data_IF_029728522150
#
_entry.id   IF_029728522150
#
_cell.length_a   1.000
_cell.length_b   1.000
_cell.length_c   1.000
_cell.angle_alpha   90.00
_cell.angle_beta   90.00
_cell.angle_gamma   90.00
#
_symmetry.space_group_name_H-M   'P 1'
#
loop_
_entity.id
_entity.type
_entity.pdbx_description
1 polymer ?
#
# COMPACT_ATOMS: atom_id res chain seq x y z
N UNK A 1 -0.92 27.14 17.36
CA UNK A 1 -0.78 28.14 18.82
C UNK A 1 -0.44 29.21 18.50
N UNK A 2 -0.02 30.27 18.09
CA UNK A 2 0.08 31.82 17.66
C UNK A 2 -1.34 32.15 17.79
N UNK A 3 -2.30 31.64 16.61
CA UNK A 3 -3.38 32.18 16.61
C UNK A 3 -4.35 31.26 17.92
N UNK A 4 -4.04 30.40 18.33
CA UNK A 4 -4.69 30.15 19.42
C UNK A 4 -4.94 31.09 20.55
N UNK A 5 -3.76 31.78 21.09
CA UNK A 5 -3.35 32.94 22.24
C UNK A 5 -3.81 33.62 21.41
N UNK A 6 -3.64 34.51 20.24
CA UNK A 6 -4.98 36.05 19.90
C UNK A 6 -6.12 35.57 20.44
N UNK A 7 -6.55 34.38 19.63
CA UNK A 7 -8.08 33.49 19.98
C UNK A 7 -8.80 33.85 21.33
N UNK A 8 -7.66 33.31 22.73
CA UNK A 8 -7.57 33.62 23.87
C UNK A 8 -7.79 35.50 24.39
N UNK A 9 -7.19 35.95 23.86
CA UNK A 9 -7.34 37.59 24.22
C UNK A 9 -5.79 38.28 24.87
N UNK A 10 -5.06 37.06 24.08
CA UNK A 10 -3.30 37.07 24.42
C UNK A 10 -2.86 37.62 23.56
N UNK A 11 -2.59 38.88 23.84
CA UNK A 11 -1.46 39.82 22.32
C UNK A 11 -0.30 39.11 22.70
N UNK A 12 0.40 37.94 22.04
CA UNK A 12 1.61 37.85 21.99
C UNK A 12 2.14 38.06 20.04
N UNK A 13 3.70 38.30 20.38
CA UNK A 13 4.40 37.98 18.48
C UNK A 13 4.49 36.74 18.23
N UNK A 14 4.20 36.57 17.05
CA UNK A 14 4.59 35.30 16.64
C UNK A 14 6.35 34.95 17.19
N UNK A 15 7.35 35.61 16.90
CA UNK A 15 8.53 35.36 17.90
C UNK A 15 8.62 34.84 18.64
N UNK A 16 7.53 35.98 19.82
CA UNK A 16 7.21 35.50 21.07
C UNK A 16 7.30 33.88 21.71
N UNK A 17 6.54 33.37 20.74
CA UNK A 17 5.50 31.93 20.36
C UNK A 17 6.78 31.16 20.18
N UNK A 18 7.30 31.33 19.23
CA UNK A 18 8.78 30.44 18.80
C UNK A 18 10.08 30.70 19.67
N UNK A 19 9.88 31.70 20.31
CA UNK A 19 11.49 31.56 21.39
C UNK A 19 10.91 30.61 22.51
N UNK A 20 9.76 30.39 22.91
CA UNK A 20 9.39 29.76 24.66
C UNK A 20 9.14 28.42 23.86
N UNK A 21 8.55 28.43 22.65
CA UNK A 21 8.16 26.91 22.31
C UNK A 21 9.63 25.87 22.66
N UNK A 22 9.36 24.79 23.06
CA UNK A 22 10.13 24.05 23.55
C UNK A 22 10.94 23.04 22.17
N UNK A 23 11.70 23.66 22.06
CA UNK A 23 12.88 23.13 20.46
C UNK A 23 13.18 21.75 20.96
N UNK A 24 12.76 20.61 20.81
CA UNK A 24 13.64 18.96 21.03
C UNK A 24 14.86 19.68 20.49
N UNK A 25 16.09 19.46 21.37
CA UNK A 25 17.45 19.59 21.21
C UNK A 25 17.95 18.44 20.79
N UNK A 26 17.11 17.41 20.60
CA UNK A 26 17.92 16.31 20.00
C UNK A 26 18.18 16.11 18.21
N UNK A 27 19.62 16.18 17.91
CA UNK A 27 19.54 15.95 16.42
C UNK A 27 18.87 15.16 15.76
N UNK A 28 18.42 15.47 14.95
CA UNK A 28 16.79 15.42 14.03
C UNK A 28 17.44 13.54 13.36
N UNK A 29 16.59 12.58 14.37
CA UNK A 29 16.61 11.81 14.01
C UNK A 29 16.23 11.35 12.36
N UNK A 30 16.87 10.38 11.71
CA UNK A 30 16.38 10.12 10.70
C UNK A 30 15.17 10.46 9.65
N UNK A 31 14.85 11.15 9.01
CA UNK A 31 13.30 11.68 9.00
C UNK A 31 12.71 9.92 8.16
N UNK A 32 11.02 9.97 8.77
CA UNK A 32 10.46 9.04 8.05
C UNK A 32 10.69 8.45 6.86
N UNK A 33 10.75 9.89 6.19
CA UNK A 33 10.94 9.25 4.27
C UNK A 33 12.48 8.85 4.09
N UNK A 34 13.51 9.44 4.92
CA UNK A 34 14.65 8.83 4.80
C UNK A 34 15.03 7.66 4.82
N UNK A 35 14.27 7.16 5.35
CA UNK A 35 14.25 5.63 7.03
C UNK A 35 13.65 4.50 5.87
N UNK A 36 12.85 5.28 5.30
CA UNK A 36 11.69 4.03 3.96
C UNK A 36 12.44 4.03 2.92
N UNK A 37 13.20 5.09 2.21
CA UNK A 37 13.99 5.19 1.31
C UNK A 37 15.48 4.22 1.41
N UNK A 38 16.02 4.31 2.65
CA UNK A 38 17.03 3.47 2.39
C UNK A 38 16.89 2.31 3.00
N UNK A 39 15.71 1.53 3.22
CA UNK A 39 15.44 0.64 3.49
C UNK A 39 14.76 -0.40 2.56
N UNK A 40 13.84 0.71 1.51
CA UNK A 40 12.71 -0.06 0.25
C UNK A 40 13.27 -1.27 -0.05
N UNK A 41 14.43 -1.70 -0.05
CA UNK A 41 14.49 -3.49 -0.24
C UNK A 41 14.08 -4.21 0.10
N UNK A 42 13.59 -3.67 1.73
CA UNK A 42 13.73 -4.72 2.84
C UNK A 42 12.65 -4.51 3.43
N UNK A 43 11.60 -3.77 3.17
CA UNK A 43 10.40 -3.09 3.69
C UNK A 43 9.70 -3.67 3.17
N UNK A 44 8.16 -4.30 3.65
CA UNK A 44 7.05 -4.41 3.02
C UNK A 44 5.69 -3.51 3.81
N UNK A 45 4.90 -3.31 3.25
CA UNK A 45 3.68 -2.72 4.08
C UNK A 45 2.24 -3.56 4.27
N UNK A 46 1.93 -3.86 4.97
CA UNK A 46 0.28 -4.14 4.94
C UNK A 46 -0.52 -3.07 5.78
N UNK A 47 -1.42 -3.89 4.53
CA UNK A 47 -2.85 -3.00 5.19
C UNK A 47 -4.16 -3.68 5.23
N UNK A 48 -5.41 -3.10 5.39
CA UNK A 48 -7.06 -3.09 5.10
C UNK A 48 -7.93 -2.26 4.63
N UNK A 49 -8.68 -2.75 3.38
CA UNK A 49 -9.52 -1.91 2.99
C UNK A 49 -11.04 -2.70 2.93
N UNK A 50 -12.30 -1.80 2.99
CA UNK A 50 -13.36 -2.81 2.77
C UNK A 50 -13.99 -2.22 1.35
N UNK A 51 -14.53 -3.32 0.79
CA UNK A 51 -15.37 -3.40 -0.03
C UNK A 51 -16.86 -3.55 0.56
N UNK A 52 -17.67 -2.96 -0.06
CA UNK A 52 -19.08 -2.99 0.30
C UNK A 52 -19.67 -3.88 -1.25
N UNK A 53 -20.75 -4.83 -0.69
CA UNK A 53 -21.41 -6.17 -1.94
C UNK A 53 -22.54 -5.10 -2.40
N UNK A 54 -23.23 -5.42 -3.54
CA UNK A 54 -24.70 -5.06 -4.07
C UNK A 54 -25.73 -5.60 -2.78
N UNK A 55 -25.42 -6.18 -2.02
CA UNK A 55 -26.43 -6.84 -0.93
C UNK A 55 -25.67 -6.29 0.28
N UNK A 56 -24.90 -5.32 0.46
CA UNK A 56 -24.29 -4.80 1.53
C UNK A 56 -23.35 -5.46 2.49
N UNK A 57 -23.12 -6.56 2.12
CA UNK A 57 -22.22 -6.89 2.74
C UNK A 57 -20.86 -6.47 2.71
N UNK A 58 -20.07 -6.15 4.08
CA UNK A 58 -18.41 -6.06 3.82
C UNK A 58 -18.08 -7.01 3.63
N UNK A 59 -16.94 -6.32 2.79
CA UNK A 59 -15.62 -7.70 2.33
C UNK A 59 -14.48 -6.83 3.22
N UNK A 60 -13.81 -7.53 3.82
CA UNK A 60 -12.18 -6.81 4.10
C UNK A 60 -11.25 -7.64 3.24
N UNK A 61 -10.24 -6.65 2.59
CA UNK A 61 -9.23 -7.03 1.81
C UNK A 61 -8.09 -6.35 2.23
N UNK A 62 -7.24 -7.75 2.59
CA UNK A 62 -6.02 -7.98 3.15
C UNK A 62 -4.93 -7.38 1.96
N UNK A 63 -4.03 -6.31 1.95
CA UNK A 63 -2.41 -6.26 0.75
C UNK A 63 -1.39 -6.34 1.48
N UNK A 64 -0.65 -6.74 0.82
CA UNK A 64 0.64 -6.62 1.43
C UNK A 64 1.63 -6.27 0.26
N UNK A 65 2.43 -5.40 0.12
CA UNK A 65 3.09 -4.20 -0.29
C UNK A 65 4.54 -4.68 -0.34
N UNK A 66 5.08 -5.16 -1.62
CA UNK A 66 6.75 -4.75 -1.28
C UNK A 66 7.38 -3.08 -1.93
N UNK A 67 8.10 -2.75 -1.21
CA UNK A 67 8.27 -1.03 -1.04
C UNK A 67 8.97 -0.82 -2.33
N UNK A 68 10.01 -1.79 -2.40
CA UNK A 68 11.10 -2.09 -3.61
C UNK A 68 10.73 -1.35 -4.86
N UNK A 69 9.82 -2.07 -5.63
CA UNK A 69 8.80 -1.95 -6.84
C UNK A 69 7.51 -1.40 -7.19
N UNK A 70 7.26 -1.42 -5.90
CA UNK A 70 5.72 -1.19 -5.26
C UNK A 70 4.57 -2.25 -5.37
N UNK A 71 5.38 -4.07 -5.55
CA UNK A 71 4.52 -4.23 -6.02
C UNK A 71 4.10 -4.88 -5.15
N UNK A 72 2.37 -5.78 -5.47
CA UNK A 72 1.12 -5.80 -4.36
C UNK A 72 2.14 -7.62 -4.29
N UNK A 73 2.49 -8.36 -3.22
CA UNK A 73 3.23 -9.23 -3.23
C UNK A 73 2.10 -10.66 -2.59
N UNK A 74 0.59 -9.85 -1.82
CA UNK A 74 -0.11 -10.78 -1.65
C UNK A 74 -1.20 -10.33 -1.51
N UNK A 75 -2.69 -10.94 -1.42
CA UNK A 75 -3.82 -10.21 -1.48
C UNK A 75 -4.75 -11.34 -0.76
N UNK A 76 -5.76 -11.24 -0.04
CA UNK A 76 -6.68 -11.75 0.30
C UNK A 76 -7.90 -11.04 0.52
N UNK A 77 -9.20 -12.27 0.60
CA UNK A 77 -10.25 -11.23 0.64
C UNK A 77 -11.14 -12.28 1.79
N UNK A 78 -12.09 -11.53 3.04
CA UNK A 78 -12.64 -12.03 3.77
C UNK A 78 -13.93 -11.60 3.96
N UNK A 79 -14.99 -12.01 4.55
CA UNK A 79 -15.95 -11.67 5.25
C UNK A 79 -15.68 -11.16 7.24
N UNK A 80 -14.72 -12.37 7.16
CA UNK A 80 -14.64 -12.50 8.68
C UNK A 80 -12.71 -11.82 9.06
N UNK A 81 -12.36 -10.82 9.17
CA UNK A 81 -11.14 -10.90 9.65
C UNK A 81 -10.55 -11.00 11.11
N UNK A 82 -10.19 -12.17 11.44
CA UNK A 82 -9.82 -12.72 12.56
C UNK A 82 -7.77 -12.58 12.78
N UNK A 83 -7.74 -12.50 13.48
CA UNK A 83 -6.16 -12.63 13.99
C UNK A 83 -5.51 -13.52 13.57
N UNK A 84 -6.72 -14.71 13.60
CA UNK A 84 -6.06 -16.32 13.21
C UNK A 84 -5.79 -15.87 11.77
N UNK A 85 -6.89 -16.16 10.90
CA UNK A 85 -6.55 -15.43 9.41
C UNK A 85 -5.58 -14.57 9.06
N UNK A 86 -5.66 -13.39 9.65
CA UNK A 86 -4.17 -12.09 9.24
C UNK A 86 -3.38 -13.12 9.61
N UNK A 87 -3.05 -13.90 10.31
CA UNK A 87 -1.38 -14.48 11.08
C UNK A 87 -1.03 -15.18 9.82
N UNK A 88 -2.55 -16.39 9.13
CA UNK A 88 -2.58 -17.87 7.83
C UNK A 88 -1.58 -16.42 6.42
N UNK A 89 -2.71 -15.68 6.51
CA UNK A 89 -2.28 -14.55 5.35
C UNK A 89 -0.86 -14.10 5.17
N UNK A 90 -0.10 -14.03 6.48
CA UNK A 90 1.13 -13.91 6.35
C UNK A 90 1.99 -14.68 6.16
N UNK A 91 1.55 -16.06 6.39
CA UNK A 91 2.53 -17.16 5.90
C UNK A 91 2.28 -17.47 4.72
N UNK A 92 1.37 -17.45 4.39
CA UNK A 92 1.05 -17.33 2.64
C UNK A 92 1.38 -16.47 1.74
N UNK A 93 1.48 -15.20 2.18
CA UNK A 93 2.96 -14.17 1.62
C UNK A 93 4.08 -14.59 1.72
N UNK A 94 4.83 -15.17 3.00
CA UNK A 94 6.34 -15.10 3.01
C UNK A 94 6.59 -16.60 3.12
N UNK A 95 6.87 -17.52 2.10
CA UNK A 95 7.27 -19.00 2.27
C UNK A 95 9.08 -19.07 2.51
N UNK A 96 9.12 -19.90 3.25
CA UNK A 96 10.30 -20.08 4.28
C UNK A 96 11.72 -19.32 4.09
N UNK A 97 11.84 -18.79 2.61
CA UNK A 97 13.23 -17.98 2.50
C UNK A 97 13.09 -16.49 1.85
N UNK A 98 11.72 -15.80 1.80
CA UNK A 98 12.18 -14.71 1.07
C UNK A 98 10.85 -13.84 1.95
N UNK A 99 11.49 -13.80 3.58
CA UNK A 99 10.57 -12.91 4.51
C UNK A 99 11.22 -11.73 4.67
N UNK A 100 10.34 -10.15 4.60
CA UNK A 100 11.42 -9.16 4.87
C UNK A 100 11.92 -8.65 6.13
N UNK A 101 12.60 -7.86 6.11
CA UNK A 101 13.42 -7.31 7.23
C UNK A 101 12.33 -6.52 8.39
N UNK A 102 11.61 -5.48 7.71
CA UNK A 102 10.63 -5.11 7.77
C UNK A 102 9.49 -5.26 7.49
N UNK A 103 8.43 -5.24 8.31
CA UNK A 103 6.71 -5.00 7.72
C UNK A 103 6.24 -4.00 8.59
N UNK A 104 5.82 -2.91 7.84
CA UNK A 104 5.31 -2.02 8.19
C UNK A 104 3.44 -1.88 8.26
N UNK A 105 2.89 -1.84 9.38
CA UNK A 105 1.36 -2.02 9.72
C UNK A 105 1.14 -0.89 10.93
N UNK A 106 -0.48 -0.64 10.50
CA UNK A 106 -1.12 0.21 11.54
C UNK A 106 -0.80 -0.29 12.65
N UNK A 107 -2.13 0.02 13.78
CA UNK A 107 -1.88 -0.20 15.25
C UNK A 107 -3.82 -1.25 15.01
N UNK A 108 -4.20 -1.60 14.02
CA UNK A 108 -5.78 -1.97 14.32
C UNK A 108 -5.80 -3.84 15.02
N UNK A 109 -6.24 -3.72 15.95
CA UNK A 109 -6.61 -5.04 16.85
C UNK A 109 -6.77 -6.17 15.66
N UNK A 110 -7.02 -6.16 14.42
CA UNK A 110 -7.19 -7.38 13.57
C UNK A 110 -6.10 -8.19 13.40
N UNK A 111 -4.95 -7.65 13.35
CA UNK A 111 -3.60 -8.20 13.53
C UNK A 111 -2.94 -8.82 14.62
N UNK A 112 -3.63 -9.05 15.96
CA UNK A 112 -3.42 -9.77 17.03
C UNK A 112 -2.51 -10.09 18.12
N UNK A 113 -2.20 -10.71 18.48
CA UNK A 113 -0.77 -11.25 19.41
C UNK A 113 -0.11 -12.30 18.60
N UNK A 114 -1.33 -12.94 18.03
CA UNK A 114 -0.51 -14.36 16.85
C UNK A 114 0.66 -14.00 16.19
N UNK A 115 -0.13 -12.59 14.90
CA UNK A 115 0.10 -11.93 14.15
C UNK A 115 1.85 -11.69 14.51
N UNK A 116 1.93 -10.99 15.45
CA UNK A 116 2.95 -10.24 16.09
C UNK A 116 4.45 -11.38 16.57
N UNK A 117 3.99 -12.79 17.36
CA UNK A 117 4.83 -13.86 17.92
C UNK A 117 5.19 -14.51 16.40
N UNK A 118 4.40 -14.73 15.59
CA UNK A 118 4.74 -14.94 14.13
C UNK A 118 5.66 -14.28 13.53
N UNK A 119 5.36 -12.81 13.77
CA UNK A 119 6.52 -12.18 13.11
C UNK A 119 7.68 -12.55 13.35
N UNK A 120 8.15 -12.19 14.88
CA UNK A 120 8.95 -12.58 15.56
C UNK A 120 9.88 -13.58 15.27
N UNK A 121 9.00 -15.01 15.10
CA UNK A 121 9.72 -16.70 15.02
C UNK A 121 10.09 -16.28 13.83
N UNK A 122 9.95 -16.04 12.55
CA UNK A 122 11.00 -15.66 11.17
C UNK A 122 11.13 -14.61 11.03
N UNK A 123 12.14 -13.91 12.35
CA UNK A 123 12.82 -12.57 12.01
C UNK A 123 12.26 -11.36 11.50
N UNK A 124 10.79 -11.53 11.26
CA UNK A 124 10.27 -10.03 10.55
C UNK A 124 10.74 -8.66 11.83
N UNK A 125 10.86 -7.78 11.44
CA UNK A 125 10.79 -6.62 12.50
C UNK A 125 9.92 -5.52 12.37
N UNK A 126 8.38 -5.84 13.14
CA UNK A 126 7.16 -5.31 12.88
C UNK A 126 7.64 -3.23 13.14
N UNK A 127 7.12 -2.51 12.30
CA UNK A 127 6.94 -1.02 12.35
C UNK A 127 5.50 -1.13 12.33
N UNK A 128 5.63 -0.09 13.54
CA UNK A 128 4.35 0.02 13.70
C UNK A 128 3.84 1.97 13.35
N UNK A 129 2.97 1.99 12.40
CA UNK A 129 2.49 3.57 12.36
C UNK A 129 2.13 3.94 13.48
N UNK A 130 2.58 5.51 13.60
CA UNK A 130 2.54 6.24 14.74
C UNK A 130 0.54 6.35 14.82
N UNK A 131 0.04 6.61 16.04
CA UNK A 131 -1.51 7.29 16.14
C UNK A 131 -1.75 8.00 15.33
N UNK A 132 -3.09 7.79 14.62
CA UNK A 132 -4.14 9.32 13.54
C UNK A 132 -2.15 9.24 12.46
N UNK A 133 -1.95 8.54 11.93
CA UNK A 133 -0.25 8.74 10.89
C UNK A 133 -0.15 7.93 9.87
N UNK A 134 -1.92 8.21 9.11
CA UNK A 134 -1.50 7.35 7.77
C UNK A 134 -0.47 7.85 6.96
N UNK A 135 0.14 8.97 6.44
CA UNK A 135 1.31 9.34 5.76
C UNK A 135 1.91 8.58 5.86
N UNK A 136 2.09 7.56 7.26
CA UNK A 136 3.60 6.73 7.41
C UNK A 136 3.47 5.26 6.58
N UNK A 137 2.08 4.78 6.62
CA UNK A 137 2.05 3.62 5.38
C UNK A 137 1.64 4.38 3.92
N UNK A 138 2.08 5.22 3.46
CA UNK A 138 1.54 5.99 2.11
C UNK A 138 1.71 5.05 0.90
N UNK A 139 2.66 4.33 1.21
CA UNK A 139 2.79 3.21 -0.44
C UNK A 139 1.23 2.20 -0.25
N UNK A 140 0.83 1.37 0.61
CA UNK A 140 -0.50 1.12 0.47
C UNK A 140 -1.25 1.89 0.74
N UNK A 141 -1.46 3.12 1.07
CA UNK A 141 -2.88 3.95 1.20
C UNK A 141 -2.59 4.13 -0.47
N UNK A 142 -1.36 4.54 -1.25
CA UNK A 142 -1.89 4.67 -2.55
C UNK A 142 -2.27 3.64 -3.01
N UNK A 143 -1.81 2.57 -3.17
CA UNK A 143 -2.39 1.39 -3.71
C UNK A 143 -3.58 0.99 -3.32
N UNK A 144 -4.12 1.39 -2.20
CA UNK A 144 -5.72 1.21 -1.99
C UNK A 144 -6.28 2.21 -2.73
N UNK A 145 -5.82 3.19 -2.90
CA UNK A 145 -6.16 4.40 -3.75
C UNK A 145 -6.75 4.23 -5.21
N UNK A 146 -5.67 3.75 -5.90
CA UNK A 146 -5.31 3.23 -7.15
C UNK A 146 -6.53 2.30 -7.11
N UNK A 147 -6.27 1.08 -6.07
CA UNK A 147 -7.67 0.15 -7.01
C UNK A 147 -8.50 0.57 -6.88
N UNK A 148 -8.93 1.82 -5.84
CA UNK A 148 -10.28 2.36 -6.07
C UNK A 148 -10.98 2.81 -6.93
N UNK A 149 -9.72 3.95 -7.16
CA UNK A 149 -10.48 5.02 -8.27
C UNK A 149 -10.16 3.93 -10.13
N UNK A 150 -9.30 3.20 -9.77
CA UNK A 150 -8.72 2.79 -11.56
C UNK A 150 -9.75 1.19 -11.30
N UNK A 151 -10.52 0.84 -10.56
CA UNK A 151 -11.34 -0.75 -10.36
C UNK A 151 -12.41 -0.41 -10.12
N UNK A 152 -12.41 -0.51 -8.15
CA UNK A 152 -13.43 -0.82 -7.80
C UNK A 152 -14.76 0.36 -7.72
N UNK A 153 -14.48 1.80 -8.05
CA UNK A 153 -15.80 2.95 -8.40
C UNK A 153 -15.87 2.28 -9.97
N UNK A 154 -15.69 1.50 -10.30
CA UNK A 154 -16.25 1.02 -11.95
C UNK A 154 -17.39 0.17 -11.84
N UNK A 155 -17.11 -1.24 -10.98
CA UNK A 155 -17.51 -2.23 -10.80
C UNK A 155 -18.49 -2.41 -9.98
N UNK A 156 -19.43 -4.11 -10.02
CA UNK A 156 -20.66 -3.63 -8.93
C UNK A 156 -19.80 -5.48 -8.41
N UNK A 157 -19.57 -5.37 -7.35
CA UNK A 157 -19.00 -6.69 -6.44
C UNK A 157 -20.13 -7.37 -5.63
N UNK A 158 -20.66 -8.54 -6.60
CA UNK A 158 -21.58 -9.46 -5.82
C UNK A 158 -21.26 -9.97 -4.51
N UNK A 159 -20.38 -10.48 -4.85
CA UNK A 159 -19.56 -11.33 -3.12
C UNK A 159 -18.13 -11.37 -3.48
N UNK A 160 -17.82 -12.41 -2.45
CA UNK A 160 -16.28 -12.62 -2.61
C UNK A 160 -15.21 -13.23 -3.29
N UNK A 161 -16.24 -14.43 -4.08
CA UNK A 161 -14.89 -14.81 -5.08
C UNK A 161 -15.07 -13.54 -6.64
N UNK A 162 -16.48 -13.07 -6.67
CA UNK A 162 -16.62 -12.21 -7.30
C UNK A 162 -15.52 -10.73 -7.26
N UNK A 163 -14.85 -10.41 -5.95
CA UNK A 163 -14.12 -9.30 -5.73
C UNK A 163 -12.66 -10.40 -6.06
N UNK A 164 -12.66 -11.33 -5.85
CA UNK A 164 -11.24 -11.98 -5.63
C UNK A 164 -10.73 -11.97 -6.88
N UNK A 165 -11.63 -12.61 -7.84
CA UNK A 165 -11.51 -12.16 -9.43
C UNK A 165 -11.21 -10.83 -9.98
N UNK A 166 -12.14 -9.88 -9.56
CA UNK A 166 -11.76 -8.26 -10.60
C UNK A 166 -9.91 -8.18 -9.71
N UNK A 167 -10.02 -8.40 -8.24
CA UNK A 167 -8.58 -8.27 -7.97
C UNK A 167 -7.50 -8.49 -8.39
N UNK A 168 -7.75 -10.14 -8.91
CA UNK A 168 -6.62 -10.77 -9.69
C UNK A 168 -6.05 -10.14 -11.06
N UNK A 169 -7.82 -9.61 -11.65
CA UNK A 169 -6.89 -8.70 -13.09
C UNK A 169 -6.72 -7.59 -13.25
N UNK A 170 -6.75 -6.65 -11.78
CA UNK A 170 -6.20 -5.35 -11.60
C UNK A 170 -4.83 -5.65 -11.01
N UNK A 171 -4.79 -6.80 -10.40
CA UNK A 171 -3.16 -6.62 -9.79
C UNK A 171 -2.21 -7.13 -11.16
N UNK A 172 -2.60 -8.37 -12.10
CA UNK A 172 -1.82 -8.39 -13.28
C UNK A 172 -1.64 -7.24 -13.96
N UNK A 173 -2.75 -6.17 -14.07
CA UNK A 173 -2.49 -5.11 -14.79
C UNK A 173 -1.89 -3.79 -13.95
N UNK A 174 -1.45 -4.05 -12.79
CA UNK A 174 -1.03 -3.00 -12.02
C UNK A 174 0.11 -3.62 -12.07
N UNK A 175 1.03 -4.80 -12.09
CA UNK A 175 2.30 -5.15 -11.81
C UNK A 175 3.01 -5.26 -13.78
N UNK A 176 2.17 -5.36 -14.33
CA UNK A 176 3.02 -5.72 -15.70
C UNK A 176 2.48 -4.75 -16.69
N UNK A 177 1.12 -4.09 -16.68
CA UNK A 177 0.78 -3.03 -17.27
C UNK A 177 1.06 -1.61 -17.11
N UNK A 178 0.63 -1.11 -16.29
CA UNK A 178 0.66 0.14 -15.51
C UNK A 178 2.17 0.82 -14.95
N UNK A 179 2.08 1.53 -15.53
CA UNK A 179 3.41 2.24 -15.51
C UNK A 179 3.70 3.97 -14.58
N UNK A 180 4.29 3.64 -13.57
CA UNK A 180 4.69 4.62 -12.41
C UNK A 180 5.63 5.49 -12.63
N UNK A 181 5.55 6.82 -11.99
CA UNK A 181 6.64 7.74 -12.50
C UNK A 181 7.60 7.34 -11.30
N UNK A 182 7.33 6.96 -10.58
CA UNK A 182 8.44 6.72 -9.01
C UNK A 182 9.31 5.26 -9.79
N UNK A 183 8.69 4.61 -10.88
CA UNK A 183 9.65 3.66 -11.31
C UNK A 183 10.45 4.14 -12.31
N UNK A 184 10.49 5.80 -12.94
CA UNK A 184 10.80 6.10 -14.12
C UNK A 184 9.68 5.62 -15.54
N UNK A 185 8.91 5.78 -15.19
CA UNK A 185 7.53 5.23 -16.30
C UNK A 185 7.55 3.40 -16.45
N UNK A 186 7.99 2.96 -15.87
CA UNK A 186 8.31 1.54 -15.76
C UNK A 186 7.19 0.94 -14.99
N UNK A 187 6.65 -0.18 -15.08
CA UNK A 187 5.59 -1.17 -14.41
C UNK A 187 6.73 -2.11 -13.41
N UNK A 188 5.84 -2.24 -12.73
CA UNK A 188 6.54 -3.30 -11.10
C UNK A 188 7.49 -4.14 -11.60
N UNK A 189 6.65 -4.84 -12.22
CA UNK A 189 7.81 -6.09 -13.34
C UNK A 189 8.21 -5.15 -14.57
N UNK A 190 9.08 -5.44 -14.57
CA UNK A 190 9.70 -4.40 -15.23
C UNK A 190 9.70 -4.87 -16.80
N UNK A 191 9.22 -4.13 -17.71
CA UNK A 191 9.39 -4.98 -19.18
C UNK A 191 9.93 -4.10 -20.16
N UNK A 192 10.53 -4.73 -21.49
CA UNK A 192 11.82 -3.82 -21.88
C UNK A 192 10.76 -2.88 -23.23
N UNK A 193 11.91 -1.50 -23.59
CA UNK A 193 10.36 -0.79 -24.89
C UNK A 193 10.56 -1.44 -25.57
N UNK A 194 9.72 -1.58 -26.85
CA UNK A 194 9.49 -2.47 -27.96
C UNK A 194 9.43 -1.59 -29.23
N UNK A 195 10.69 -1.30 -29.98
CA UNK A 195 10.79 -0.96 -30.87
C UNK A 195 9.69 -0.76 -32.01
N UNK A 196 10.13 0.50 -32.74
CA UNK A 196 9.06 0.09 -33.96
C UNK A 196 9.54 -0.61 -34.95
N UNK A 197 10.41 -1.61 -34.79
CA UNK A 197 11.04 -2.48 -35.94
C UNK A 197 10.02 -3.89 -35.36
N UNK A 198 9.15 -4.31 -34.99
CA UNK A 198 8.57 -5.23 -34.11
C UNK A 198 7.13 -5.16 -34.57
N UNK A 199 6.65 -3.96 -35.52
CA UNK A 199 5.15 -4.27 -36.21
C UNK A 199 4.54 -2.92 -35.35
N UNK A 200 3.51 -3.41 -36.02
CA UNK A 200 2.22 -2.24 -35.73
C UNK A 200 1.67 -2.22 -34.02
N UNK A 201 1.44 -1.60 -33.46
CA UNK A 201 0.88 -1.43 -31.91
C UNK A 201 -0.74 -1.98 -31.87
N UNK A 202 -0.91 -2.91 -31.36
CA UNK A 202 -2.34 -3.20 -30.92
C UNK A 202 -2.46 -2.95 -29.27
N UNK A 203 -3.73 -2.68 -29.06
CA UNK A 203 -4.14 -2.40 -27.78
C UNK A 203 -5.04 -4.08 -27.08
N UNK A 204 -4.70 -4.53 -25.93
CA UNK A 204 -5.02 -5.81 -25.28
C UNK A 204 -5.97 -5.03 -24.31
N UNK A 205 -7.33 -5.35 -23.96
CA UNK A 205 -8.12 -4.76 -22.94
C UNK A 205 -7.35 -5.79 -21.83
N UNK A 206 -7.43 -4.43 -20.51
CA UNK A 206 -7.33 -5.60 -19.07
C UNK A 206 -8.33 -4.76 -18.30
N UNK A 207 -8.63 -5.58 -17.29
CA UNK A 207 -9.65 -5.41 -16.20
C UNK A 207 -10.82 -5.17 -16.96
N UNK A 208 -11.33 -6.09 -17.60
CA UNK A 208 -12.72 -6.11 -17.88
C UNK A 208 -12.66 -4.71 -19.00
N UNK A 209 -11.73 -4.49 -19.98
CA UNK A 209 -12.01 -3.48 -20.90
C UNK A 209 -12.16 -2.04 -19.97
N UNK A 210 -11.24 -1.89 -18.61
CA UNK A 210 -10.94 -0.41 -17.56
C UNK A 210 -10.04 0.17 -18.27
N UNK A 211 -9.21 -0.68 -18.72
CA UNK A 211 -7.64 -0.67 -18.96
C UNK A 211 -6.70 -1.63 -20.27
N UNK A 212 -5.97 -0.43 -20.88
CA UNK A 212 -5.39 -1.49 -22.05
C UNK A 212 -3.51 -1.83 -21.67
N UNK A 213 -3.96 -2.55 -22.08
CA UNK A 213 -1.67 -2.89 -22.40
C UNK A 213 -1.75 -2.69 -24.09
N UNK A 214 -0.75 -1.59 -24.37
CA UNK A 214 -0.23 -1.55 -25.86
C UNK A 214 0.91 -1.72 -25.98
N UNK A 215 1.19 -3.02 -26.68
CA UNK A 215 2.24 -4.16 -27.44
C UNK A 215 2.59 -3.67 -28.76
N UNK A 216 3.06 -4.09 -29.53
CA UNK A 216 3.60 -4.31 -31.05
C UNK A 216 3.18 -6.01 -31.30
N UNK A 217 2.45 -6.04 -32.43
CA UNK A 217 2.89 -7.50 -33.06
C UNK A 217 3.76 -8.23 -34.05
N UNK A 218 4.37 -8.70 -33.93
CA UNK A 218 5.37 -9.12 -34.46
C UNK A 218 4.92 -9.41 -36.05
N UNK A 219 5.01 -9.13 -36.70
CA UNK A 219 4.66 -9.63 -38.08
C UNK A 219 5.01 -10.92 -38.71
#
# INVERSE_FOLDING_TARGET
>A
MHGELLKLGIPVSQATVAKYMVRQRKPPSQTWRAFLNNHAMDFVSADFFVVRTVAFQLLFVFVILDHNRRRPIHFAVTSNPTAEWTSRQRLEAFPWDNAPWYLLRDRDGIYGQQFCDLAKGIGIHEVLTAPQSPWQNAYAERLIGSIRRECLDHVIVFHSAALRRILNGYFDYYERCRTHLSLEKDAPVSRPAEPPSLGPVIEIPKVGGLHHLYTRKAV
#
